data_IF_649776589009
#
_entry.id   IF_649776589009
#
_cell.length_a   1.000
_cell.length_b   1.000
_cell.length_c   1.000
_cell.angle_alpha   90.00
_cell.angle_beta   90.00
_cell.angle_gamma   90.00
#
_symmetry.space_group_name_H-M   'P 1'
#
loop_
_entity.id
_entity.type
_entity.pdbx_description
1 polymer ?
#
# COMPACT_ATOMS: atom_id res chain seq x y z
N UNK A 1 -21.62 46.22 24.48
CA UNK A 1 -20.59 45.43 22.47
C UNK A 1 -20.07 44.43 22.65
N UNK A 2 -20.86 43.95 23.34
CA UNK A 2 -20.17 42.15 23.50
C UNK A 2 -21.43 41.20 22.29
N UNK A 3 -22.24 41.74 22.00
CA UNK A 3 -23.22 41.19 20.63
C UNK A 3 -22.52 41.20 18.96
N UNK A 4 -21.70 42.98 18.76
CA UNK A 4 -21.31 43.07 17.34
C UNK A 4 -20.00 41.61 17.07
N UNK A 5 -19.65 41.50 17.59
CA UNK A 5 -18.75 40.35 17.31
C UNK A 5 -19.00 38.92 16.57
N UNK A 6 -20.59 38.71 16.75
CA UNK A 6 -20.63 37.05 16.86
C UNK A 6 -21.57 37.58 15.37
N UNK A 7 -21.72 38.71 15.45
CA UNK A 7 -22.69 39.23 14.33
C UNK A 7 -21.73 39.47 12.86
N UNK A 8 -20.66 40.00 13.15
CA UNK A 8 -19.45 40.41 11.98
C UNK A 8 -18.93 38.94 12.06
N UNK A 9 -18.48 37.90 12.66
CA UNK A 9 -18.07 36.48 11.95
C UNK A 9 -18.83 35.66 11.16
N UNK A 10 -20.26 35.77 11.61
CA UNK A 10 -21.45 35.22 10.84
C UNK A 10 -21.33 35.54 9.31
N UNK A 11 -21.30 37.05 9.17
CA UNK A 11 -21.21 38.03 8.08
C UNK A 11 -20.00 37.76 7.31
N UNK A 12 -18.78 37.66 8.00
CA UNK A 12 -17.48 36.92 7.06
C UNK A 12 -17.51 36.18 6.49
N UNK A 13 -18.11 35.09 7.52
CA UNK A 13 -18.49 33.58 7.26
C UNK A 13 -19.28 33.40 5.82
N UNK A 14 -20.31 33.88 5.82
CA UNK A 14 -21.37 33.96 4.32
C UNK A 14 -20.86 34.87 3.48
N UNK A 15 -19.85 35.73 3.41
CA UNK A 15 -18.95 36.92 2.42
C UNK A 15 -17.94 35.51 1.86
N UNK A 16 -17.27 35.04 2.60
CA UNK A 16 -16.58 34.15 2.07
C UNK A 16 -17.27 32.98 1.40
N UNK A 17 -18.42 32.09 2.08
CA UNK A 17 -19.02 31.33 1.20
C UNK A 17 -19.48 32.03 -0.21
N UNK A 18 -19.87 33.00 -0.06
CA UNK A 18 -20.57 33.46 -1.59
C UNK A 18 -19.39 33.82 -2.53
N UNK A 19 -18.20 34.45 -2.20
CA UNK A 19 -16.81 34.65 -2.68
C UNK A 19 -16.28 33.42 -3.15
N UNK A 20 -16.61 31.90 -2.45
CA UNK A 20 -16.37 30.50 -3.01
C UNK A 20 -17.05 30.14 -4.07
N UNK A 21 -18.58 30.06 -4.12
CA UNK A 21 -19.49 29.67 -4.72
C UNK A 21 -19.52 31.00 -6.24
N UNK A 22 -19.49 32.20 -5.97
CA UNK A 22 -18.88 32.96 -7.34
C UNK A 22 -17.42 32.41 -8.33
N UNK A 23 -16.54 32.25 -7.38
CA UNK A 23 -15.28 32.41 -7.80
C UNK A 23 -15.09 30.38 -8.68
N UNK A 24 -16.00 29.57 -7.83
CA UNK A 24 -15.15 28.45 -7.64
C UNK A 24 -14.30 27.74 -6.61
N UNK A 25 -14.73 26.71 -5.83
CA UNK A 25 -13.74 25.69 -5.13
C UNK A 25 -12.35 25.83 -6.02
N UNK A 26 -11.05 26.42 -5.69
CA UNK A 26 -9.75 26.06 -6.37
C UNK A 26 -9.29 24.76 -5.73
N UNK A 27 -9.85 23.25 -6.29
CA UNK A 27 -9.27 22.54 -6.28
C UNK A 27 -9.75 21.08 -6.83
N UNK A 28 -10.63 20.95 -8.01
CA UNK A 28 -10.86 20.02 -8.72
C UNK A 28 -10.11 19.78 -10.45
N UNK A 29 -9.42 20.02 -10.43
CA UNK A 29 -8.52 19.89 -11.43
C UNK A 29 -7.30 18.96 -10.86
N UNK A 30 -7.74 17.70 -10.80
CA UNK A 30 -6.45 16.61 -10.76
C UNK A 30 -5.53 16.63 -11.84
N UNK A 31 -4.59 17.16 -11.78
CA UNK A 31 -3.94 17.11 -12.89
C UNK A 31 -2.85 15.82 -12.59
N UNK A 32 -3.13 14.79 -13.25
CA UNK A 32 -2.80 13.72 -13.23
C UNK A 32 -1.53 14.20 -14.59
N UNK A 33 -0.66 14.40 -14.21
CA UNK A 33 0.88 14.15 -14.71
C UNK A 33 1.30 12.98 -15.16
N UNK A 34 0.78 12.35 -16.59
CA UNK A 34 0.91 10.71 -16.92
C UNK A 34 2.02 11.26 -17.32
N UNK A 35 3.48 11.49 -15.93
CA UNK A 35 4.76 10.63 -15.92
C UNK A 35 5.01 10.19 -14.77
N UNK A 36 5.17 8.84 -14.96
CA UNK A 36 5.96 8.14 -14.32
C UNK A 36 7.26 9.04 -13.83
N UNK A 37 7.61 9.64 -12.76
CA UNK A 37 8.58 10.12 -11.90
C UNK A 37 9.74 8.80 -12.41
N UNK A 38 10.41 8.77 -12.97
CA UNK A 38 11.60 7.49 -13.22
C UNK A 38 12.38 7.67 -12.35
N UNK A 39 12.00 6.53 -10.78
CA UNK A 39 12.55 6.19 -9.91
C UNK A 39 13.50 5.26 -10.70
N UNK A 40 14.74 5.92 -10.94
CA UNK A 40 16.12 5.24 -10.78
C UNK A 40 16.54 4.30 -9.94
N UNK A 41 16.16 3.50 -10.12
CA UNK A 41 16.51 2.12 -9.21
C UNK A 41 17.69 2.03 -9.08
N UNK A 42 18.69 2.58 -8.26
CA UNK A 42 20.22 2.76 -8.30
C UNK A 42 20.55 0.82 -7.48
N UNK A 43 20.61 -0.05 -8.71
CA UNK A 43 20.82 -1.38 -8.39
C UNK A 43 22.46 -0.85 -8.09
N UNK A 44 22.67 -0.99 -6.90
CA UNK A 44 24.42 -1.61 -6.10
C UNK A 44 24.15 -3.51 -6.25
N UNK A 45 24.95 -3.36 -7.40
CA UNK A 45 25.70 -4.81 -8.11
C UNK A 45 26.16 -5.30 -6.59
N UNK A 46 24.93 -5.83 -5.49
CA UNK A 46 25.99 -7.28 -4.61
C UNK A 46 26.06 -8.31 -5.47
N UNK A 47 27.52 -8.38 -6.01
CA UNK A 47 28.59 -9.23 -6.00
C UNK A 47 27.98 -10.52 -4.85
N UNK A 48 27.38 -11.68 -5.34
CA UNK A 48 27.12 -12.72 -4.82
C UNK A 48 28.58 -13.24 -4.47
N UNK A 49 28.65 -13.36 -3.43
CA UNK A 49 29.93 -13.84 -2.97
C UNK A 49 29.88 -15.55 -2.94
N UNK A 50 30.86 -16.40 -3.64
CA UNK A 50 30.94 -17.71 -4.49
C UNK A 50 30.35 -18.37 -2.92
N UNK A 51 29.94 -19.69 -3.24
CA UNK A 51 29.32 -20.44 -1.77
C UNK A 51 30.60 -21.31 -1.51
N UNK A 52 30.49 -21.02 -0.11
CA UNK A 52 31.25 -21.95 0.28
C UNK A 52 30.86 -23.14 0.65
N UNK A 53 31.24 -24.23 0.86
CA UNK A 53 31.73 -25.31 0.54
C UNK A 53 31.18 -26.06 2.11
N UNK A 54 30.06 -26.45 2.31
CA UNK A 54 29.20 -27.49 3.39
C UNK A 54 30.37 -28.30 4.43
N UNK A 55 30.46 -28.62 5.50
CA UNK A 55 31.22 -29.49 5.82
C UNK A 55 30.71 -30.87 6.10
N UNK A 56 31.36 -31.63 5.42
CA UNK A 56 31.04 -32.79 4.99
C UNK A 56 31.29 -33.69 7.01
N UNK A 57 29.95 -33.84 7.17
CA UNK A 57 29.79 -35.12 8.41
C UNK A 57 30.23 -36.52 8.31
N UNK A 58 31.42 -36.77 8.73
CA UNK A 58 31.80 -38.62 8.45
C UNK A 58 30.80 -38.93 9.64
N UNK A 59 30.71 -40.73 9.46
CA UNK A 59 30.40 -41.25 11.00
C UNK A 59 31.09 -41.40 11.83
N UNK A 60 31.09 -41.38 13.33
CA UNK A 60 31.77 -42.59 14.08
C UNK A 60 30.74 -43.48 14.61
N UNK A 61 30.88 -44.74 15.12
CA UNK A 61 30.59 -46.15 15.41
C UNK A 61 31.15 -46.24 17.12
N UNK A 62 29.79 -47.06 17.88
CA UNK A 62 30.09 -47.44 19.20
C UNK A 62 31.47 -48.49 19.10
N UNK A 63 31.94 -49.27 20.29
CA UNK A 63 31.68 -49.15 21.45
C UNK A 63 32.48 -49.60 22.99
N UNK A 64 32.01 -49.24 23.83
CA UNK A 64 32.73 -49.85 25.64
C UNK A 64 34.16 -50.10 25.96
N UNK A 65 34.47 -49.87 26.97
CA UNK A 65 33.93 -50.61 28.74
C UNK A 65 34.96 -49.69 29.64
N UNK A 66 34.62 -49.36 30.82
CA UNK A 66 34.71 -49.26 32.13
C UNK A 66 36.52 -49.57 33.06
N UNK A 67 36.06 -48.89 34.07
CA UNK A 67 36.86 -49.23 34.96
C UNK A 67 35.94 -49.45 36.18
N UNK A 68 35.75 -50.31 37.04
CA UNK A 68 35.65 -50.22 38.87
C UNK A 68 36.60 -50.45 39.53
N UNK A 69 36.56 -49.89 40.81
CA UNK A 69 35.80 -50.77 42.10
C UNK A 69 35.67 -49.74 43.21
N UNK A 70 35.24 -50.60 44.08
CA UNK A 70 34.51 -50.90 45.63
C UNK A 70 35.89 -50.97 46.27
N UNK A 71 35.76 -50.40 47.56
CA UNK A 71 34.86 -51.00 48.28
C UNK A 71 34.19 -50.73 49.63
N UNK A 72 33.66 -51.46 50.13
CA UNK A 72 32.63 -51.19 51.52
C UNK A 72 33.26 -50.87 52.84
N UNK A 73 33.04 -50.55 53.81
CA UNK A 73 32.54 -51.58 54.78
C UNK A 73 31.39 -50.82 55.66
N UNK A 74 30.46 -51.98 55.88
CA UNK A 74 29.43 -51.83 56.78
C UNK A 74 29.79 -52.41 58.09
N UNK A 75 29.48 -51.94 59.07
CA UNK A 75 27.88 -52.13 60.24
C UNK A 75 27.18 -51.42 60.83
N UNK A 76 25.88 -51.41 60.74
CA UNK A 76 24.47 -51.34 61.28
C UNK A 76 24.74 -51.02 62.73
N UNK A 77 23.73 -50.80 63.81
CA UNK A 77 22.34 -50.80 63.41
C UNK A 77 21.15 -49.97 63.24
N UNK A 78 20.08 -50.39 63.81
CA UNK A 78 19.20 -49.50 63.77
C UNK A 78 18.29 -48.93 65.38
N UNK A 79 17.43 -47.97 65.31
CA UNK A 79 16.73 -48.69 65.75
C UNK A 79 15.16 -47.66 65.12
N UNK A 80 14.12 -48.26 64.75
CA UNK A 80 12.91 -47.58 64.38
C UNK A 80 12.77 -46.30 65.03
N UNK A 81 12.05 -45.79 63.98
CA UNK A 81 10.91 -44.98 64.62
C UNK A 81 10.22 -44.16 63.30
N UNK A 82 9.02 -44.67 64.03
CA UNK A 82 7.86 -44.32 63.36
C UNK A 82 7.36 -42.49 63.04
N UNK A 83 7.92 -42.21 62.23
CA UNK A 83 7.51 -40.72 61.87
C UNK A 83 6.03 -40.86 60.71
N UNK A 84 4.89 -40.67 61.25
CA UNK A 84 3.73 -40.51 60.56
C UNK A 84 3.65 -39.63 59.36
N UNK A 85 3.54 -40.49 58.27
CA UNK A 85 2.87 -40.04 57.30
C UNK A 85 1.96 -38.61 57.26
N UNK A 86 1.77 -37.48 57.50
CA UNK A 86 1.11 -36.63 57.48
C UNK A 86 1.03 -35.91 55.97
N UNK A 87 -0.01 -37.01 55.56
CA UNK A 87 -0.78 -36.29 54.22
C UNK A 87 -0.85 -34.59 53.87
N UNK A 88 -0.10 -33.97 53.51
CA UNK A 88 -0.56 -32.10 53.38
C UNK A 88 -2.09 -31.77 53.11
N UNK A 89 -2.53 -31.73 53.90
CA UNK A 89 -4.14 -30.66 53.37
C UNK A 89 -3.63 -30.10 52.72
N UNK A 90 -4.30 -29.66 51.31
CA UNK A 90 -4.30 -28.45 50.69
C UNK A 90 -4.37 -27.26 51.21
N UNK A 91 -3.86 -26.41 51.83
CA UNK A 91 -3.96 -25.19 51.86
C UNK A 91 -4.60 -24.64 50.99
N UNK A 92 -6.00 -24.17 51.51
CA UNK A 92 -6.99 -22.85 50.23
C UNK A 92 -6.01 -21.64 50.36
N UNK A 93 -5.73 -20.94 49.00
CA UNK A 93 -5.06 -19.61 48.95
C UNK A 93 -5.95 -18.54 49.71
N UNK A 94 -5.33 -18.13 50.32
CA UNK A 94 -5.66 -16.16 50.72
C UNK A 94 -6.60 -15.98 50.13
N UNK A 95 -7.79 -15.00 50.34
CA UNK A 95 -8.77 -14.07 49.48
C UNK A 95 -7.74 -13.15 48.90
N UNK A 96 -6.90 -12.80 49.47
CA UNK A 96 -5.57 -11.85 48.73
C UNK A 96 -4.44 -12.10 47.06
N UNK A 97 -4.32 -13.28 47.49
CA UNK A 97 -3.70 -14.43 46.54
C UNK A 97 -4.30 -14.65 45.45
N UNK A 98 -5.86 -14.62 45.55
CA UNK A 98 -6.76 -14.89 44.65
C UNK A 98 -6.81 -13.58 44.07
N UNK A 99 -7.19 -12.66 44.59
CA UNK A 99 -7.36 -11.32 43.65
C UNK A 99 -6.07 -11.08 43.10
N UNK A 100 -4.86 -11.40 43.53
CA UNK A 100 -3.75 -10.66 43.05
C UNK A 100 -3.64 -11.61 41.54
N UNK A 101 -3.85 -13.17 41.78
CA UNK A 101 -3.82 -13.66 40.13
C UNK A 101 -5.02 -13.41 39.58
N UNK A 102 -6.48 -13.47 40.07
CA UNK A 102 -7.30 -12.81 39.10
C UNK A 102 -6.61 -11.19 38.34
N UNK A 103 -6.64 -10.24 38.88
CA UNK A 103 -5.64 -8.99 38.26
C UNK A 103 -4.57 -9.16 37.59
N UNK A 104 -3.57 -10.06 38.02
CA UNK A 104 -2.63 -10.46 36.84
C UNK A 104 -3.43 -11.13 35.82
N UNK A 105 -4.62 -12.47 35.53
CA UNK A 105 -5.01 -12.65 34.40
C UNK A 105 -5.80 -11.54 33.33
N UNK A 106 -6.18 -10.34 34.29
CA UNK A 106 -6.78 -9.21 33.72
C UNK A 106 -5.96 -8.64 32.75
N UNK A 107 -4.89 -8.16 33.57
CA UNK A 107 -3.75 -7.50 32.86
C UNK A 107 -3.29 -8.54 31.35
N UNK A 108 -2.98 -9.70 31.93
CA UNK A 108 -2.33 -10.84 30.62
C UNK A 108 -4.07 -10.74 29.62
N UNK A 109 -4.82 -10.77 29.45
CA UNK A 109 -6.39 -10.60 28.88
C UNK A 109 -5.81 -9.68 27.91
N UNK A 110 -5.86 -8.15 28.86
CA UNK A 110 -5.62 -7.17 27.74
C UNK A 110 -4.52 -6.77 27.43
N UNK A 111 -3.31 -7.24 27.54
CA UNK A 111 -2.33 -7.01 26.79
C UNK A 111 -2.34 -8.25 25.83
N UNK A 112 -3.19 -9.18 25.72
CA UNK A 112 -3.46 -10.29 24.39
C UNK A 112 -4.07 -9.45 23.52
N UNK A 113 -5.13 -8.30 24.10
CA UNK A 113 -6.03 -7.88 23.14
C UNK A 113 -5.34 -6.49 22.50
N UNK A 114 -4.62 -5.70 23.36
CA UNK A 114 -4.03 -5.16 22.84
C UNK A 114 -3.01 -5.54 21.80
N UNK A 115 -2.22 -6.57 21.71
CA UNK A 115 -1.52 -7.35 21.09
C UNK A 115 -2.56 -7.79 19.46
N UNK A 116 -2.82 -7.99 19.40
CA UNK A 116 -3.81 -8.78 18.94
C UNK A 116 -4.66 -7.20 17.55
N UNK A 117 -5.25 -6.89 18.67
CA UNK A 117 -5.25 -5.33 17.86
C UNK A 117 -4.19 -4.53 16.99
N UNK A 118 -3.14 -4.25 17.59
CA UNK A 118 -2.03 -4.36 16.59
C UNK A 118 -1.44 -4.87 15.99
N UNK A 119 -1.63 -6.16 15.88
CA UNK A 119 -1.17 -6.92 14.67
C UNK A 119 -2.55 -6.81 13.40
N UNK A 120 -3.63 -7.01 13.87
CA UNK A 120 -4.86 -7.04 12.81
C UNK A 120 -4.68 -5.42 12.30
N UNK A 121 -4.49 -4.43 12.74
CA UNK A 121 -4.29 -2.93 12.16
C UNK A 121 -3.37 -2.98 11.57
N UNK A 122 -1.83 -3.83 11.83
CA UNK A 122 -0.36 -3.46 11.25
C UNK A 122 -1.04 -4.16 9.57
N UNK A 123 -1.77 -5.74 10.03
CA UNK A 123 -2.25 -6.01 8.58
C UNK A 123 -2.96 -5.67 7.65
N UNK A 124 -4.19 -5.06 8.50
CA UNK A 124 -4.97 -4.21 7.40
C UNK A 124 -4.17 -2.93 6.53
N UNK A 125 -3.21 -1.72 7.38
CA UNK A 125 -2.29 -1.32 6.74
C UNK A 125 -1.47 -1.71 5.59
N UNK A 126 -0.70 -3.18 5.67
CA UNK A 126 0.11 -3.39 5.09
C UNK A 126 -0.90 -4.19 3.59
N UNK A 127 -2.16 -4.56 3.70
CA UNK A 127 -2.45 -5.36 3.09
C UNK A 127 -3.11 -3.57 1.77
N UNK A 128 -3.23 -2.75 2.37
CA UNK A 128 -3.72 -1.16 1.86
C UNK A 128 -2.89 -0.91 1.28
N UNK A 129 -1.29 -0.98 1.80
CA UNK A 129 -0.47 -0.06 0.98
C UNK A 129 0.02 -1.11 0.20
N UNK A 130 0.28 -2.58 -0.22
CA UNK A 130 -0.10 -3.27 -0.96
C UNK A 130 -0.76 -3.15 -2.60
N UNK A 131 -2.33 -3.03 -2.47
CA UNK A 131 -3.20 -2.64 -2.75
C UNK A 131 -3.19 -1.32 -3.81
N UNK A 132 -2.68 -0.04 -2.87
CA UNK A 132 -1.77 1.25 -3.28
C UNK A 132 -0.99 0.59 -4.46
N UNK A 133 0.51 0.22 -3.71
CA UNK A 133 1.17 -0.45 -5.07
C UNK A 133 0.90 -0.59 -6.14
N UNK A 134 -0.04 -1.72 -6.34
CA UNK A 134 -0.93 -2.75 -7.26
C UNK A 134 -1.50 -1.44 -8.22
N UNK A 135 -2.45 -0.76 -7.39
CA UNK A 135 -3.17 0.27 -7.96
C UNK A 135 -2.04 1.12 -8.88
N UNK A 136 -1.01 1.89 -8.56
CA UNK A 136 -0.40 2.67 -8.70
C UNK A 136 0.63 2.20 -10.20
N UNK A 137 1.08 0.61 -10.14
CA UNK A 137 1.45 0.10 -10.91
C UNK A 137 0.54 -0.16 -12.04
N UNK A 138 -0.87 -0.75 -12.06
CA UNK A 138 -2.18 -0.92 -13.06
C UNK A 138 -1.89 0.34 -13.35
N UNK A 139 -2.03 1.79 -12.77
CA UNK A 139 -2.32 3.36 -13.32
C UNK A 139 -0.78 3.77 -14.18
N UNK A 140 0.12 3.05 -14.25
CA UNK A 140 0.95 3.67 -15.27
C UNK A 140 1.00 2.75 -16.34
N UNK A 141 0.58 1.36 -16.35
CA UNK A 141 0.62 0.02 -17.39
C UNK A 141 -0.74 1.19 -18.04
N UNK A 142 -1.54 1.69 -17.65
CA UNK A 142 -2.51 2.02 -18.33
C UNK A 142 -2.56 3.47 -19.11
N UNK A 143 -1.51 4.07 -18.23
CA UNK A 143 -1.34 5.33 -18.96
C UNK A 143 -0.70 5.31 -20.05
N UNK A 144 0.41 3.72 -20.08
CA UNK A 144 0.95 4.26 -21.30
C UNK A 144 0.71 3.12 -22.38
N UNK A 145 -0.39 2.48 -22.13
CA UNK A 145 -1.76 2.00 -23.26
C UNK A 145 -2.05 2.92 -23.66
N UNK A 146 -2.86 3.78 -23.24
CA UNK A 146 -3.40 4.92 -23.40
C UNK A 146 -2.73 5.97 -24.44
N UNK A 147 -1.59 6.39 -24.03
CA UNK A 147 -0.14 6.97 -25.20
C UNK A 147 -0.13 6.38 -26.37
N UNK A 148 -0.18 5.09 -26.14
CA UNK A 148 0.04 3.98 -27.73
C UNK A 148 -0.59 3.80 -28.62
N UNK A 149 -2.10 3.79 -27.49
CA UNK A 149 -3.47 3.72 -28.59
C UNK A 149 -3.29 5.61 -29.34
N UNK A 150 -3.52 6.45 -28.36
CA UNK A 150 -3.89 7.68 -28.93
C UNK A 150 -2.61 7.98 -29.99
N UNK A 151 -1.44 7.39 -30.05
CA UNK A 151 -0.44 7.32 -30.75
C UNK A 151 -0.69 6.84 -32.42
N UNK A 152 -0.86 5.51 -32.01
CA UNK A 152 -0.88 4.31 -33.13
C UNK A 152 -2.23 4.91 -34.42
N UNK A 153 -3.26 6.41 -33.46
CA UNK A 153 -4.50 6.71 -33.89
C UNK A 153 -4.45 8.09 -34.63
N UNK A 154 -2.95 8.46 -34.21
CA UNK A 154 -2.59 10.12 -34.25
C UNK A 154 -1.82 10.21 -36.11
N UNK A 155 -2.55 11.60 -36.78
CA UNK A 155 -1.52 11.70 -37.74
C UNK A 155 -0.89 13.29 -37.42
N UNK A 156 0.51 12.93 -37.44
CA UNK A 156 1.14 13.93 -37.55
C UNK A 156 0.83 15.34 -38.38
N UNK A 157 0.52 16.53 -38.21
CA UNK A 157 0.41 17.41 -38.85
C UNK A 157 1.72 18.17 -39.74
N UNK A 158 1.97 18.83 -40.42
CA UNK A 158 2.77 19.35 -41.11
C UNK A 158 4.06 20.18 -40.43
N UNK A 159 3.21 20.89 -39.30
CA UNK A 159 3.65 22.14 -38.41
C UNK A 159 3.57 21.51 -36.97
N UNK A 160 3.47 19.89 -37.15
CA UNK A 160 3.97 19.36 -36.08
C UNK A 160 5.72 19.66 -35.48
N UNK A 161 6.41 20.78 -34.60
CA UNK A 161 7.67 20.55 -34.43
C UNK A 161 8.07 19.80 -32.84
N UNK A 162 9.47 19.50 -32.84
CA UNK A 162 9.92 19.46 -31.09
C UNK A 162 9.25 20.04 -30.34
N UNK A 163 9.06 20.03 -29.37
CA UNK A 163 8.65 20.52 -27.81
C UNK A 163 7.47 20.86 -28.09
N UNK A 164 6.41 20.73 -29.11
CA UNK A 164 5.01 21.31 -28.58
C UNK A 164 4.48 20.11 -28.04
N UNK A 165 3.75 20.21 -26.68
CA UNK A 165 3.17 19.67 -26.05
C UNK A 165 1.70 20.06 -25.75
N UNK A 166 0.52 18.99 -25.91
CA UNK A 166 -0.66 19.65 -25.34
C UNK A 166 -1.26 18.61 -24.17
N UNK A 167 -1.79 19.30 -23.53
CA UNK A 167 -2.65 18.39 -22.23
C UNK A 167 -4.13 18.22 -22.94
N UNK A 168 -4.29 16.95 -22.96
CA UNK A 168 -5.83 16.73 -23.13
C UNK A 168 -6.28 15.70 -22.04
N UNK A 169 -7.70 16.50 -21.96
CA UNK A 169 -8.81 15.91 -20.66
C UNK A 169 -9.57 14.85 -21.72
N UNK A 170 -9.79 13.50 -20.94
CA UNK A 170 -10.45 12.74 -21.89
C UNK A 170 -11.48 12.37 -20.51
N UNK A 171 -13.06 12.19 -20.95
CA UNK A 171 -14.14 11.45 -19.94
C UNK A 171 -14.30 10.36 -20.64
N UNK A 172 -14.12 9.17 -19.58
CA UNK A 172 -14.98 7.73 -20.36
C UNK A 172 -16.00 7.23 -19.23
N UNK A 173 -16.65 6.36 -20.47
CA UNK A 173 -17.86 5.41 -19.13
C UNK A 173 -17.04 3.63 -19.34
N UNK A 174 -17.71 3.05 -17.40
CA UNK A 174 -17.44 2.05 -17.64
C UNK A 174 -17.41 1.02 -18.49
N UNK A 175 -17.81 1.11 -19.75
CA UNK A 175 -18.40 0.42 -20.61
C UNK A 175 -16.81 0.77 -22.02
N UNK A 176 -15.52 1.42 -21.29
CA UNK A 176 -14.31 2.09 -22.21
C UNK A 176 -15.00 3.39 -23.30
N UNK A 177 -16.07 3.58 -23.25
CA UNK A 177 -16.26 4.44 -24.54
C UNK A 177 -16.06 5.76 -23.93
N UNK A 178 -15.12 7.03 -24.37
CA UNK A 178 -14.74 7.94 -24.63
C UNK A 178 -16.00 8.95 -24.88
N UNK A 179 -16.37 9.65 -24.02
CA UNK A 179 -18.01 10.51 -23.76
C UNK A 179 -17.07 11.70 -24.58
N UNK A 180 -15.93 12.35 -23.96
CA UNK A 180 -15.36 13.49 -24.00
C UNK A 180 -14.11 13.81 -23.84
N UNK A 181 -13.66 14.90 -24.87
CA UNK A 181 -12.31 15.14 -24.82
C UNK A 181 -12.01 16.94 -25.53
N UNK A 182 -11.13 17.43 -24.58
CA UNK A 182 -11.11 19.07 -24.68
C UNK A 182 -9.66 19.06 -24.39
N UNK A 183 -9.30 20.38 -24.69
CA UNK A 183 -7.82 20.80 -24.65
C UNK A 183 -7.31 21.78 -23.17
N UNK A 184 -6.89 20.83 -22.38
CA UNK A 184 -6.77 21.77 -20.86
C UNK A 184 -5.80 23.01 -21.20
N UNK A 185 -4.19 22.33 -21.75
CA UNK A 185 -3.49 22.95 -22.26
C UNK A 185 -2.75 23.14 -23.41
N UNK A 186 -3.44 24.21 -24.58
CA UNK A 186 -2.95 24.27 -25.56
C UNK A 186 -1.34 24.00 -25.69
N UNK A 187 -0.58 23.41 -27.33
CA UNK A 187 0.61 23.64 -27.56
C UNK A 187 1.35 24.64 -28.17
N UNK A 188 0.48 25.45 -28.35
CA UNK A 188 0.31 27.13 -28.89
C UNK A 188 0.18 26.89 -30.41
N UNK A 189 -0.13 25.50 -30.81
CA UNK A 189 -0.38 25.30 -32.51
C UNK A 189 -1.43 24.66 -32.59
N UNK A 190 -2.73 24.92 -33.23
CA UNK A 190 -4.12 24.54 -33.29
C UNK A 190 -4.15 23.44 -34.20
N UNK A 191 -3.53 23.04 -34.91
CA UNK A 191 -3.31 22.25 -36.24
C UNK A 191 -3.05 21.06 -34.97
N UNK A 192 -1.66 20.75 -34.39
CA UNK A 192 -1.45 20.24 -33.70
C UNK A 192 -2.64 19.90 -32.22
N UNK A 193 -3.08 21.17 -31.92
CA UNK A 193 -4.53 20.22 -30.39
C UNK A 193 -5.32 19.49 -31.46
N UNK A 194 -6.01 20.02 -32.40
CA UNK A 194 -6.72 19.75 -33.12
C UNK A 194 -6.45 18.14 -33.61
N UNK A 195 -5.40 18.10 -33.89
CA UNK A 195 -4.62 16.66 -34.77
C UNK A 195 -5.01 15.66 -33.18
N UNK A 196 -4.50 16.16 -31.65
CA UNK A 196 -4.38 15.59 -30.98
C UNK A 196 -6.42 15.02 -30.37
N UNK A 197 -6.91 15.38 -30.49
CA UNK A 197 -8.20 15.85 -30.28
C UNK A 197 -8.76 14.87 -31.54
N UNK A 198 -8.71 14.38 -32.51
CA UNK A 198 -8.73 13.71 -33.29
C UNK A 198 -8.17 12.22 -33.20
N UNK A 199 -7.43 12.31 -32.65
CA UNK A 199 -6.86 11.00 -32.51
C UNK A 199 -7.25 10.25 -31.32
N UNK A 200 -7.63 10.96 -30.48
CA UNK A 200 -8.49 10.28 -29.08
C UNK A 200 -9.72 10.35 -29.41
N UNK A 201 -10.75 10.62 -30.30
CA UNK A 201 -11.77 10.31 -30.90
C UNK A 201 -12.13 9.37 -31.40
N UNK A 202 -11.13 8.97 -32.31
CA UNK A 202 -10.79 7.89 -33.20
C UNK A 202 -10.51 6.71 -32.35
N UNK A 203 -10.29 6.56 -31.02
CA UNK A 203 -10.56 5.64 -29.88
C UNK A 203 -11.53 4.57 -29.69
N UNK A 204 -12.78 6.20 -29.79
CA UNK A 204 -14.41 5.04 -29.17
C UNK A 204 -14.39 4.60 -27.73
N UNK A 205 -13.76 3.57 -28.34
CA UNK A 205 -13.62 2.38 -26.95
C UNK A 205 -12.48 2.10 -26.61
N UNK A 206 -12.07 1.58 -25.39
CA UNK A 206 -10.93 1.48 -24.66
C UNK A 206 -11.44 0.14 -24.24
N UNK A 207 -11.06 -1.26 -24.62
CA UNK A 207 -11.62 -2.43 -24.11
C UNK A 207 -10.73 -2.83 -22.90
N UNK A 208 -9.78 -2.22 -22.80
CA UNK A 208 -8.61 -2.76 -21.55
C UNK A 208 -9.47 -1.58 -20.37
N UNK A 209 -10.12 -0.67 -20.62
CA UNK A 209 -10.79 0.14 -19.70
C UNK A 209 -11.50 -0.73 -19.20
N UNK A 210 -12.46 -1.06 -20.08
CA UNK A 210 -13.87 -1.69 -19.78
C UNK A 210 -13.66 -2.63 -18.68
N UNK A 211 -12.78 -3.79 -19.42
CA UNK A 211 -11.98 -4.94 -18.25
C UNK A 211 -11.75 -3.92 -17.04
N UNK A 212 -10.73 -2.99 -16.88
CA UNK A 212 -10.55 -2.51 -15.49
C UNK A 212 -11.82 -1.84 -14.62
N UNK A 213 -12.45 -1.16 -15.49
CA UNK A 213 -13.78 -1.24 -14.76
C UNK A 213 -14.65 -2.28 -14.45
N UNK A 214 -14.31 -3.64 -14.51
CA UNK A 214 -15.05 -4.93 -14.08
C UNK A 214 -14.19 -5.71 -12.64
N UNK A 215 -12.71 -5.32 -12.99
CA UNK A 215 -11.63 -5.86 -12.40
C UNK A 215 -11.33 -5.47 -11.12
N UNK A 216 -11.18 -3.69 -11.09
CA UNK A 216 -10.96 -3.07 -10.51
C UNK A 216 -11.45 -1.36 -10.77
N UNK A 217 -12.54 -1.65 -10.29
CA UNK A 217 -13.77 -0.31 -10.38
C UNK A 217 -13.02 1.29 -9.44
N UNK A 218 -12.99 0.65 -8.22
CA UNK A 218 -12.12 1.68 -7.84
C UNK A 218 -11.11 2.51 -8.43
N UNK A 219 -10.39 1.72 -9.11
CA UNK A 219 -9.02 2.58 -9.20
C UNK A 219 -9.70 2.98 -10.92
N UNK A 220 -10.61 2.55 -11.90
CA UNK A 220 -11.16 3.07 -12.59
C UNK A 220 -11.66 4.17 -12.61
N UNK A 221 -12.61 4.25 -11.61
CA UNK A 221 -13.36 5.22 -11.13
C UNK A 221 -12.62 6.65 -10.62
N UNK A 222 -11.73 6.28 -10.02
CA UNK A 222 -10.52 7.31 -9.16
C UNK A 222 -9.65 8.11 -10.40
N UNK A 223 -9.02 7.18 -11.48
CA UNK A 223 -8.06 7.33 -12.12
C UNK A 223 -8.62 7.54 -13.84
N UNK A 224 -9.65 6.67 -14.31
CA UNK A 224 -9.78 6.41 -15.63
C UNK A 224 -10.98 6.96 -16.08
N UNK A 225 -12.40 7.39 -15.15
CA UNK A 225 -13.46 8.28 -15.38
C UNK A 225 -12.99 9.25 -16.06
N UNK A 226 -12.21 10.56 -15.70
CA UNK A 226 -11.78 11.86 -16.18
C UNK A 226 -10.42 11.74 -15.54
N UNK A 227 -9.52 12.03 -16.88
CA UNK A 227 -7.97 11.72 -16.66
C UNK A 227 -7.45 13.07 -18.11
N UNK A 228 -6.26 12.97 -17.19
CA UNK A 228 -5.82 14.31 -18.32
C UNK A 228 -4.54 13.26 -18.79
N UNK A 229 -4.25 13.74 -20.06
CA UNK A 229 -2.57 13.00 -20.75
C UNK A 229 -1.86 14.21 -21.56
N UNK A 230 -0.48 14.20 -21.29
CA UNK A 230 0.13 15.19 -21.92
C UNK A 230 0.74 14.49 -23.01
N UNK A 231 0.49 14.95 -24.38
CA UNK A 231 0.85 14.17 -25.64
C UNK A 231 2.04 15.36 -26.16
N UNK A 232 3.57 14.29 -26.44
CA UNK A 232 4.03 14.81 -26.75
C UNK A 232 4.54 13.96 -28.29
N UNK A 233 4.63 14.65 -29.54
CA UNK A 233 4.75 13.73 -30.53
C UNK A 233 6.53 13.04 -30.73
N UNK A 234 7.52 13.51 -29.64
CA UNK A 234 8.38 12.66 -29.50
C UNK A 234 8.78 11.62 -27.98
N UNK A 235 7.92 11.46 -27.24
CA UNK A 235 7.99 10.59 -26.27
C UNK A 235 8.21 9.23 -26.60
N UNK A 236 7.44 8.50 -27.96
CA UNK A 236 7.34 7.23 -28.28
C UNK A 236 8.46 6.79 -29.52
N UNK A 237 9.52 7.67 -29.94
CA UNK A 237 10.68 7.10 -30.97
C UNK A 237 11.77 6.12 -29.84
N UNK A 238 11.29 5.92 -29.00
CA UNK A 238 12.34 4.55 -28.08
C UNK A 238 11.97 3.28 -28.15
#
# INVERSE_FOLDING_TARGET
MQFFLPALATLALHGMLLVLLLVGLPGDERRFDLQPERTIINAKLVFDEKPRPQPVIKPKPKPVPKPQPKPTPKPVPKPEVKAKQAEPKPKEPSKEEKAKQEAEKLRQLEEKLRQEQQQELAEALNTEEKNAEADAQQEITFGELIAALVTNNWSRPPKARNGMVAVVAIETVPSGEVINQYIVESSGDTAFDLSVLRAVSRLGRIEELAELAETNTSLYERKFRRFQFKFNPQDLRR
#
